data_IF_594504371292
#
_entry.id   IF_594504371292
#
_cell.length_a   1.000
_cell.length_b   1.000
_cell.length_c   1.000
_cell.angle_alpha   90.00
_cell.angle_beta   90.00
_cell.angle_gamma   90.00
#
_symmetry.space_group_name_H-M   'P 1'
#
loop_
_entity.id
_entity.type
_entity.pdbx_description
1 polymer ?
#
# COMPACT_ATOMS: atom_id res chain seq x y z
N UNK A 1 -29.19 14.65 -20.21
CA UNK A 1 -28.36 15.34 -19.00
C UNK A 1 -26.58 15.47 -19.97
N UNK A 2 -25.76 16.35 -19.80
CA UNK A 2 -24.37 16.50 -19.94
C UNK A 2 -23.68 14.81 -19.54
N UNK A 3 -22.91 14.03 -20.21
CA UNK A 3 -22.31 12.63 -19.15
C UNK A 3 -21.60 13.30 -18.24
N UNK A 4 -21.74 12.20 -17.24
CA UNK A 4 -21.16 12.49 -16.02
C UNK A 4 -19.21 11.56 -16.51
N UNK A 5 -18.36 12.33 -15.85
CA UNK A 5 -16.95 12.25 -16.27
C UNK A 5 -16.76 12.03 -15.22
N UNK A 6 -15.51 10.99 -14.67
CA UNK A 6 -14.77 10.55 -13.74
C UNK A 6 -13.29 9.88 -14.41
N UNK A 7 -12.65 10.72 -14.33
CA UNK A 7 -11.45 10.89 -14.75
C UNK A 7 -10.23 10.26 -14.02
N UNK A 8 -10.36 10.09 -12.59
CA UNK A 8 -9.64 9.42 -11.87
C UNK A 8 -10.22 7.59 -12.22
N UNK A 9 -10.80 7.51 -12.75
CA UNK A 9 -11.33 5.92 -13.28
C UNK A 9 -11.16 5.73 -14.59
N UNK A 10 -10.81 6.84 -15.73
CA UNK A 10 -11.17 6.95 -17.04
C UNK A 10 -12.46 6.14 -17.57
N UNK A 11 -13.65 7.02 -16.80
CA UNK A 11 -14.83 6.51 -17.24
C UNK A 11 -15.42 7.94 -17.44
N UNK A 12 -16.85 7.18 -18.64
CA UNK A 12 -18.01 8.43 -18.59
C UNK A 12 -19.14 7.35 -18.70
N UNK A 13 -19.55 8.38 -18.08
CA UNK A 13 -21.65 7.83 -17.80
C UNK A 13 -22.56 8.53 -18.28
N UNK A 14 -22.95 8.00 -19.79
CA UNK A 14 -24.15 8.47 -20.60
C UNK A 14 -25.15 7.81 -20.04
N UNK A 15 -26.37 8.42 -19.06
CA UNK A 15 -27.43 7.72 -19.04
C UNK A 15 -28.09 7.71 -19.76
N UNK A 16 -28.40 8.33 -20.65
CA UNK A 16 -29.38 8.76 -21.87
C UNK A 16 -29.70 7.95 -22.90
N UNK A 17 -28.51 7.49 -23.25
CA UNK A 17 -28.46 6.99 -24.95
C UNK A 17 -28.50 5.09 -24.06
N UNK A 18 -29.78 4.78 -24.33
CA UNK A 18 -30.25 3.11 -24.47
C UNK A 18 -30.12 2.92 -26.51
N UNK A 19 -29.64 1.81 -26.50
CA UNK A 19 -29.49 1.21 -28.17
C UNK A 19 -29.66 0.03 -28.22
N UNK A 20 -30.78 -0.50 -28.84
CA UNK A 20 -30.72 -1.96 -29.71
C UNK A 20 -29.72 -2.74 -29.82
N UNK A 21 -29.39 -4.12 -30.04
CA UNK A 21 -27.91 -4.43 -30.48
C UNK A 21 -28.26 -5.26 -31.40
N UNK A 22 -29.98 -6.04 -30.97
CA UNK A 22 -30.30 -6.90 -32.28
C UNK A 22 -30.51 -6.08 -33.80
N UNK A 23 -30.27 -4.96 -34.11
CA UNK A 23 -30.28 -4.39 -35.28
C UNK A 23 -28.95 -3.69 -36.15
N UNK A 24 -28.44 -3.99 -37.08
CA UNK A 24 -27.21 -3.37 -37.87
C UNK A 24 -27.50 -1.86 -37.64
N UNK A 25 -28.37 -0.90 -37.27
CA UNK A 25 -28.98 0.41 -37.04
C UNK A 25 -28.51 0.40 -35.65
N UNK A 26 -29.02 -0.42 -34.66
CA UNK A 26 -28.56 -0.08 -33.39
C UNK A 26 -26.92 -0.22 -32.74
N UNK A 27 -26.25 -1.07 -33.51
CA UNK A 27 -24.93 -1.43 -33.52
C UNK A 27 -24.27 0.11 -33.77
N UNK A 28 -24.60 0.26 -34.83
CA UNK A 28 -23.78 1.45 -35.89
C UNK A 28 -24.21 2.89 -35.38
N UNK A 29 -25.33 2.95 -34.46
CA UNK A 29 -25.80 4.12 -33.68
C UNK A 29 -24.78 3.71 -31.70
N UNK A 30 -24.42 2.28 -31.95
CA UNK A 30 -23.73 2.67 -29.94
C UNK A 30 -22.69 3.12 -30.51
N UNK A 31 -21.79 2.49 -31.74
CA UNK A 31 -20.51 2.92 -31.87
C UNK A 31 -20.43 4.62 -31.98
N UNK A 32 -21.48 4.55 -32.82
CA UNK A 32 -21.15 6.34 -33.56
C UNK A 32 -21.14 7.00 -32.05
N UNK A 33 -22.47 6.72 -30.79
CA UNK A 33 -21.82 6.97 -29.37
C UNK A 33 -20.75 7.00 -28.96
N UNK A 34 -20.19 5.78 -28.71
CA UNK A 34 -19.08 5.33 -28.34
C UNK A 34 -17.65 6.62 -28.32
N UNK A 35 -18.33 6.55 -30.15
CA UNK A 35 -16.49 7.36 -30.43
C UNK A 35 -17.33 8.62 -30.11
N UNK A 36 -18.30 9.09 -30.04
CA UNK A 36 -18.18 10.82 -29.51
C UNK A 36 -18.23 10.60 -27.90
N UNK A 37 -18.46 9.70 -27.17
CA UNK A 37 -18.08 9.59 -25.53
C UNK A 37 -16.43 9.32 -25.53
N UNK A 38 -15.46 8.72 -26.30
CA UNK A 38 -14.13 8.63 -26.55
C UNK A 38 -14.04 10.07 -26.61
N UNK A 39 -14.37 10.56 -27.48
CA UNK A 39 -13.50 11.59 -28.14
C UNK A 39 -13.71 12.84 -26.91
N UNK A 40 -14.96 13.27 -26.13
CA UNK A 40 -14.79 13.63 -25.15
C UNK A 40 -14.30 13.40 -24.23
N UNK A 41 -13.95 12.38 -23.59
CA UNK A 41 -12.95 11.85 -22.38
C UNK A 41 -11.52 12.13 -22.79
N UNK A 42 -11.01 11.44 -24.15
CA UNK A 42 -9.94 12.20 -25.02
C UNK A 42 -9.82 13.85 -24.65
N UNK A 43 -10.21 14.40 -25.00
CA UNK A 43 -10.19 15.73 -25.16
C UNK A 43 -10.04 16.44 -23.41
N UNK A 44 -11.10 15.58 -22.23
CA UNK A 44 -10.84 16.20 -21.18
C UNK A 44 -9.71 15.57 -20.74
N UNK A 45 -8.80 14.43 -20.76
CA UNK A 45 -7.74 13.88 -20.24
C UNK A 45 -6.47 14.57 -21.34
N UNK A 46 -6.84 14.88 -22.08
CA UNK A 46 -5.23 16.00 -22.87
C UNK A 46 -5.91 17.82 -22.23
N UNK A 47 -6.24 17.73 -21.26
CA UNK A 47 -6.08 19.26 -20.88
C UNK A 47 -5.39 18.79 -19.33
N UNK A 48 -5.41 18.07 -18.77
CA UNK A 48 -4.40 17.57 -17.75
C UNK A 48 -2.98 17.99 -17.59
N UNK A 49 -3.03 18.18 -16.12
CA UNK A 49 -0.92 18.77 -16.21
C UNK A 49 -0.31 17.48 -16.39
N UNK A 50 0.71 17.64 -17.49
CA UNK A 50 1.77 16.66 -17.85
C UNK A 50 2.79 16.80 -17.19
N UNK A 51 3.50 15.83 -16.09
CA UNK A 51 4.91 15.35 -15.89
C UNK A 51 5.88 14.54 -17.44
N UNK A 52 6.90 15.22 -17.20
CA UNK A 52 7.99 14.75 -18.00
C UNK A 52 8.98 14.29 -17.45
N UNK A 53 8.99 13.13 -17.21
CA UNK A 53 10.49 12.55 -16.48
C UNK A 53 11.69 11.40 -17.45
N UNK A 54 12.80 11.77 -17.51
CA UNK A 54 13.58 11.47 -18.04
C UNK A 54 13.27 9.91 -18.18
N UNK A 55 13.44 9.23 -16.99
CA UNK A 55 13.51 7.40 -17.15
C UNK A 55 12.17 7.16 -17.68
N UNK A 56 11.00 7.71 -17.83
CA UNK A 56 9.56 7.44 -17.75
C UNK A 56 9.26 7.92 -19.07
N UNK A 57 9.13 8.98 -19.70
CA UNK A 57 8.60 10.10 -20.80
C UNK A 57 7.36 10.92 -20.34
N UNK A 58 6.61 11.10 -21.34
CA UNK A 58 5.42 11.98 -20.72
C UNK A 58 4.26 11.70 -19.65
N UNK A 59 4.00 11.75 -18.70
CA UNK A 59 2.80 11.14 -17.90
C UNK A 59 1.76 12.37 -17.90
N UNK A 60 0.65 12.11 -17.30
CA UNK A 60 -0.38 12.63 -17.13
C UNK A 60 -1.01 12.48 -15.20
N UNK A 61 -1.02 13.16 -14.67
CA UNK A 61 -1.70 13.34 -13.70
C UNK A 61 -3.00 13.55 -13.42
N UNK A 62 -3.75 12.18 -12.98
CA UNK A 62 -5.05 12.10 -13.18
C UNK A 62 -5.38 12.38 -11.86
N UNK A 63 -6.70 12.86 -11.43
CA UNK A 63 -7.37 13.57 -10.49
C UNK A 63 -7.89 12.55 -9.64
N UNK A 64 -8.75 12.22 -7.97
CA UNK A 64 -8.67 11.42 -7.33
C UNK A 64 -10.35 10.69 -7.69
N UNK A 65 -10.25 9.35 -8.03
CA UNK A 65 -11.15 9.07 -8.47
C UNK A 65 -12.98 9.34 -8.07
N UNK A 66 -13.76 9.77 -8.80
CA UNK A 66 -15.24 9.57 -7.64
C UNK A 66 -16.10 8.91 -7.64
N UNK A 67 -15.78 8.09 -8.16
CA UNK A 67 -16.83 7.14 -8.13
C UNK A 67 -16.60 6.01 -6.42
N UNK A 68 -16.91 6.26 -5.90
CA UNK A 68 -16.87 4.97 -4.33
C UNK A 68 -17.06 3.93 -5.26
N UNK A 69 -16.11 3.55 -4.68
CA UNK A 69 -16.38 1.84 -5.20
C UNK A 69 -16.23 1.00 -3.48
N UNK A 70 -16.87 -0.27 -3.49
CA UNK A 70 -17.09 -1.15 -2.51
C UNK A 70 -15.28 -1.59 -2.23
N UNK A 71 -15.20 -1.78 -0.91
CA UNK A 71 -13.72 -2.06 -0.34
C UNK A 71 -13.82 -3.83 -0.39
N UNK A 72 -12.84 -4.11 -1.23
CA UNK A 72 -12.86 -6.08 -1.17
C UNK A 72 -12.89 -6.22 0.31
N UNK A 73 -11.80 -5.61 1.37
CA UNK A 73 -11.83 -5.95 2.62
C UNK A 73 -12.28 -4.96 3.71
N UNK A 74 -12.85 -5.56 4.83
CA UNK A 74 -13.18 -3.99 5.87
C UNK A 74 -11.76 -3.26 6.13
N UNK A 75 -12.07 -2.06 6.85
CA UNK A 75 -10.54 -1.06 6.75
C UNK A 75 -10.15 -1.94 8.10
N UNK A 76 -8.78 -2.00 8.16
CA UNK A 76 -7.86 -3.33 8.96
C UNK A 76 -8.36 -1.76 10.63
N UNK A 77 -8.44 -2.87 11.38
CA UNK A 77 -9.07 -2.16 12.81
C UNK A 77 -8.34 -1.36 13.50
N UNK A 78 -8.56 -0.03 13.72
CA UNK A 78 -7.49 0.71 14.08
C UNK A 78 -6.97 -0.11 15.79
N UNK A 79 -5.60 0.38 16.13
CA UNK A 79 -4.68 0.35 17.72
C UNK A 79 -5.51 0.43 18.39
N UNK A 80 -6.27 1.44 18.18
CA UNK A 80 -7.36 1.92 19.73
C UNK A 80 -7.82 1.10 19.78
N UNK A 81 -8.23 0.18 19.32
CA UNK A 81 -9.78 -0.56 19.74
C UNK A 81 -9.48 -2.36 19.34
N UNK A 82 -8.08 -2.50 19.27
CA UNK A 82 -7.32 -3.59 19.33
C UNK A 82 -7.12 -4.32 21.30
N UNK A 83 -7.69 -5.08 21.18
CA UNK A 83 -7.56 -5.26 22.74
C UNK A 83 -6.15 -5.52 22.98
N UNK A 84 -5.59 -5.06 24.16
CA UNK A 84 -4.37 -5.37 24.76
C UNK A 84 -3.78 -6.89 24.62
N UNK A 85 -2.75 -7.24 24.38
CA UNK A 85 -2.28 -8.56 24.72
C UNK A 85 -1.64 -8.28 26.25
N UNK A 86 -2.15 -9.93 26.28
CA UNK A 86 -1.49 -10.71 28.05
C UNK A 86 -0.12 -9.50 28.66
N UNK A 87 0.79 -9.50 27.86
CA UNK A 87 1.89 -8.87 27.96
C UNK A 87 1.56 -7.39 28.22
N UNK A 88 0.73 -6.75 27.38
CA UNK A 88 0.77 -5.13 27.76
C UNK A 88 -0.52 -4.88 28.44
N UNK A 89 -1.59 -5.54 28.80
CA UNK A 89 -2.04 -5.64 29.91
C UNK A 89 -1.37 -5.70 31.31
N UNK A 90 -0.21 -6.23 31.57
CA UNK A 90 0.40 -6.49 32.72
C UNK A 90 1.59 -5.71 32.55
N UNK A 91 2.05 -5.32 31.58
CA UNK A 91 3.06 -3.88 31.69
C UNK A 91 2.31 -2.80 32.03
N UNK A 92 1.34 -2.22 31.13
CA UNK A 92 0.09 -1.36 31.93
C UNK A 92 -0.08 -1.38 33.80
N UNK A 93 -0.01 -2.35 34.41
CA UNK A 93 -0.71 -2.86 35.52
C UNK A 93 0.43 -2.59 36.31
N UNK A 94 1.81 -2.82 35.79
CA UNK A 94 3.05 -2.76 37.07
C UNK A 94 4.21 -1.35 36.50
N UNK A 95 3.22 -0.56 35.61
CA UNK A 95 3.75 0.54 35.35
C UNK A 95 5.18 0.34 34.21
N UNK A 96 5.41 -0.62 33.63
CA UNK A 96 6.81 -0.80 33.23
C UNK A 96 6.51 -0.53 31.45
N UNK A 97 7.53 1.42 31.42
CA UNK A 97 7.81 1.36 30.30
C UNK A 97 8.18 0.24 28.93
N UNK A 98 7.58 0.75 27.45
CA UNK A 98 8.31 0.28 26.39
C UNK A 98 9.81 0.53 26.61
N UNK A 99 10.79 -0.43 26.47
CA UNK A 99 12.19 0.15 26.01
C UNK A 99 11.88 0.61 24.74
N UNK A 100 13.51 1.38 24.26
CA UNK A 100 13.25 1.97 23.56
C UNK A 100 14.47 0.94 22.85
N UNK A 101 14.10 0.95 21.27
CA UNK A 101 15.15 0.15 20.29
C UNK A 101 16.95 0.31 20.70
N UNK A 102 16.70 -1.45 21.31
CA UNK A 102 18.49 -1.00 21.61
C UNK A 102 19.00 -1.45 20.32
N UNK A 103 20.57 -1.30 20.59
CA UNK A 103 21.34 -1.18 19.18
C UNK A 103 21.51 -2.62 18.70
N UNK A 104 21.80 -2.87 17.20
CA UNK A 104 22.16 -4.37 16.88
C UNK A 104 22.97 -5.06 17.27
N UNK A 105 24.28 -3.66 17.09
CA UNK A 105 25.56 -4.17 17.80
C UNK A 105 25.89 -4.27 19.33
N UNK A 106 26.34 -5.11 19.93
CA UNK A 106 26.95 -4.58 21.22
C UNK A 106 28.80 -4.96 21.33
N UNK A 107 29.09 -4.39 21.68
CA UNK A 107 30.54 -4.65 22.03
C UNK A 107 31.05 -5.83 22.84
N UNK A 108 31.96 -6.65 22.99
CA UNK A 108 32.16 -8.06 23.44
C UNK A 108 33.80 -7.57 24.25
N UNK A 109 33.61 -7.21 25.28
CA UNK A 109 34.45 -6.97 26.07
C UNK A 109 35.30 -8.26 26.34
N UNK A 110 35.22 -9.27 25.82
CA UNK A 110 35.05 -10.69 26.41
C UNK A 110 36.25 -11.54 25.94
N UNK A 111 35.87 -11.75 24.50
CA UNK A 111 36.97 -13.12 24.05
C UNK A 111 37.34 -11.81 22.47
N UNK A 112 36.50 -11.12 21.61
CA UNK A 112 36.84 -10.39 20.85
C UNK A 112 36.88 -9.02 20.62
N UNK A 113 36.71 -8.11 21.83
CA UNK A 113 37.10 -6.70 21.54
C UNK A 113 36.42 -5.88 20.46
N UNK A 114 35.37 -6.73 19.71
CA UNK A 114 34.24 -6.33 18.70
C UNK A 114 33.16 -5.54 18.75
N UNK A 115 32.47 -5.10 18.14
CA UNK A 115 30.99 -5.31 17.77
C UNK A 115 30.37 -6.12 17.27
N UNK A 116 29.65 -7.31 18.21
CA UNK A 116 29.07 -8.15 17.57
C UNK A 116 27.70 -7.96 17.54
N UNK A 117 27.02 -8.70 17.21
CA UNK A 117 25.43 -8.84 17.01
C UNK A 117 24.84 -9.25 18.20
N UNK A 118 23.56 -8.48 18.42
CA UNK A 118 23.05 -9.04 19.97
C UNK A 118 22.74 -10.12 20.39
N UNK A 119 21.99 -10.72 18.99
CA UNK A 119 21.42 -11.58 18.90
C UNK A 119 21.91 -12.46 17.03
N UNK A 120 21.67 -13.42 17.06
CA UNK A 120 22.19 -14.05 15.75
C UNK A 120 22.49 -14.91 16.27
N UNK A 121 23.56 -15.65 14.67
CA UNK A 121 25.21 -16.66 14.61
C UNK A 121 25.37 -16.00 15.36
N UNK A 122 26.27 -14.77 14.82
CA UNK A 122 27.78 -14.56 15.48
C UNK A 122 27.61 -13.66 16.87
N UNK A 123 26.82 -13.88 17.72
CA UNK A 123 25.95 -13.18 19.00
C UNK A 123 27.02 -13.72 19.94
N UNK A 124 27.46 -12.82 20.74
CA UNK A 124 28.60 -13.34 21.85
C UNK A 124 28.06 -14.25 22.76
N UNK A 125 26.85 -14.60 22.91
CA UNK A 125 26.03 -15.42 23.54
C UNK A 125 25.76 -16.87 23.05
N UNK A 126 26.18 -17.14 21.85
CA UNK A 126 26.49 -18.31 21.03
C UNK A 126 27.86 -18.82 21.77
N UNK A 127 28.82 -18.28 22.25
CA UNK A 127 30.25 -18.41 22.22
C UNK A 127 30.49 -19.29 23.29
N UNK A 128 29.43 -19.57 24.56
CA UNK A 128 29.35 -21.17 25.41
C UNK A 128 28.46 -21.89 24.88
N UNK A 129 27.89 -21.90 23.72
CA UNK A 129 27.48 -22.83 22.75
C UNK A 129 29.13 -23.67 21.83
N UNK A 130 29.98 -23.05 21.50
CA UNK A 130 30.66 -22.71 21.31
C UNK A 130 32.10 -23.47 21.50
N UNK A 131 31.91 -23.21 23.02
CA UNK A 131 33.24 -23.83 23.81
C UNK A 131 33.34 -25.10 23.64
N UNK A 132 34.35 -25.71 24.20
CA UNK A 132 34.23 -27.79 23.55
C UNK A 132 34.26 -28.16 25.52
N UNK A 133 34.29 -27.24 26.31
CA UNK A 133 34.04 -27.48 27.91
C UNK A 133 33.19 -26.66 28.39
N UNK A 134 31.94 -27.04 29.36
CA UNK A 134 31.41 -26.46 30.17
C UNK A 134 31.50 -26.90 31.69
N UNK A 135 31.64 -26.17 32.53
CA UNK A 135 31.70 -27.10 33.72
C UNK A 135 30.28 -27.13 34.19
N UNK A 136 30.01 -28.62 34.89
CA UNK A 136 28.38 -28.47 35.42
C UNK A 136 28.46 -28.06 36.99
N UNK A 137 27.92 -27.63 37.14
CA UNK A 137 27.35 -26.97 38.93
C UNK A 137 26.13 -28.19 39.08
#
# INVERSE_FOLDING_TARGET
>A
MPPALDLGHLMLIDAENSFSLNSIEGERLALKTAIRNFQLLSDSLSQLPRSNEEEIGTSVMLPNPILALPRAFPAPIPKSEKPPTKWEAFAKKKGIKPKHKRSSHVFDDKISKEWRPRHGSKSAKNDALADWVTELD
#
